data_IF_365636746914
#
_entry.id   IF_365636746914
#
_cell.length_a   1.000
_cell.length_b   1.000
_cell.length_c   1.000
_cell.angle_alpha   90.00
_cell.angle_beta   90.00
_cell.angle_gamma   90.00
#
_symmetry.space_group_name_H-M   'P 1'
#
loop_
_entity.id
_entity.type
_entity.pdbx_description
1 polymer ?
#
# COMPACT_ATOMS: atom_id res chain seq x y z
N UNK A 1 -6.02 -2.97 -3.73
CA UNK A 1 -5.79 -2.86 -2.39
C UNK A 1 -6.80 -2.79 -1.81
N UNK A 2 -6.57 -3.90 -0.43
CA UNK A 2 -7.52 -3.69 0.74
C UNK A 2 -8.64 -2.46 1.31
N UNK A 3 -9.45 -2.53 1.35
CA UNK A 3 -9.98 -0.95 1.87
C UNK A 3 -9.23 -0.77 3.40
N UNK A 4 -9.50 0.88 3.40
CA UNK A 4 -8.71 1.57 4.19
C UNK A 4 -6.98 1.58 3.80
N UNK A 5 -6.41 1.30 2.74
CA UNK A 5 -5.51 1.73 1.74
C UNK A 5 -5.56 2.11 0.20
N UNK A 6 -5.52 3.56 0.25
CA UNK A 6 -5.71 3.90 -1.13
C UNK A 6 -4.36 4.50 -1.66
N UNK A 7 -4.43 4.94 -2.84
CA UNK A 7 -3.17 5.40 -3.65
C UNK A 7 -3.28 6.80 -3.12
N UNK A 8 -1.92 7.32 -2.82
CA UNK A 8 -1.38 8.57 -3.03
C UNK A 8 -1.55 9.07 -4.33
N UNK A 9 -1.38 10.65 -4.24
CA UNK A 9 -1.21 11.20 -6.00
C UNK A 9 -0.09 11.01 -6.11
N UNK A 10 1.07 9.99 -5.70
CA UNK A 10 1.96 10.18 -6.31
C UNK A 10 2.33 9.99 -7.85
N UNK A 11 3.05 10.37 -8.64
CA UNK A 11 3.08 10.67 -9.83
C UNK A 11 3.60 8.61 -9.96
N UNK A 12 4.81 8.48 -9.90
CA UNK A 12 5.40 7.22 -9.62
C UNK A 12 4.60 6.28 -9.34
N UNK A 13 4.02 6.18 -8.20
CA UNK A 13 2.71 5.48 -7.68
C UNK A 13 1.46 5.27 -8.79
N UNK A 14 1.50 6.47 -9.40
CA UNK A 14 0.24 6.05 -10.44
C UNK A 14 0.52 5.73 -11.36
N UNK A 15 1.49 5.80 -11.81
CA UNK A 15 2.01 4.88 -13.02
C UNK A 15 2.03 3.42 -12.92
N UNK A 16 3.24 2.85 -11.76
CA UNK A 16 2.26 1.36 -11.24
C UNK A 16 1.66 0.60 -11.24
N UNK A 17 0.33 1.45 -10.67
CA UNK A 17 -1.14 0.70 -10.68
C UNK A 17 -1.39 0.21 -11.85
N UNK A 18 -1.23 0.80 -12.90
CA UNK A 18 -1.35 0.50 -14.43
C UNK A 18 -0.60 -0.13 -14.68
N UNK A 19 0.93 -0.48 -14.68
CA UNK A 19 2.04 -1.12 -14.87
C UNK A 19 2.02 -2.76 -14.43
N UNK A 20 1.59 -2.98 -13.60
CA UNK A 20 1.38 -4.46 -13.20
C UNK A 20 0.52 -5.47 -13.39
N UNK A 21 -0.75 -4.83 -13.37
CA UNK A 21 -1.74 -5.56 -14.01
C UNK A 21 -2.16 -5.52 -15.63
N UNK A 22 -1.26 -4.75 -16.67
CA UNK A 22 -0.78 -4.96 -17.88
C UNK A 22 0.12 -6.01 -17.99
N UNK A 23 1.07 -5.99 -17.89
CA UNK A 23 2.54 -6.85 -17.70
C UNK A 23 1.69 -8.34 -17.20
N UNK A 24 1.25 -8.65 -16.47
CA UNK A 24 0.55 -9.64 -15.73
C UNK A 24 -0.29 -10.51 -17.17
N UNK A 25 -0.91 -9.31 -18.26
CA UNK A 25 -2.21 -10.18 -19.24
C UNK A 25 -1.07 -11.06 -20.15
N UNK A 26 0.12 -10.36 -20.67
CA UNK A 26 0.75 -10.60 -21.63
C UNK A 26 1.82 -11.67 -20.95
N UNK A 27 2.54 -11.70 -19.95
CA UNK A 27 2.83 -12.91 -19.34
C UNK A 27 2.13 -13.95 -18.51
N UNK A 28 1.13 -13.57 -18.19
CA UNK A 28 0.72 -14.71 -17.55
C UNK A 28 -0.62 -15.19 -18.16
N UNK A 29 -1.47 -14.31 -18.54
CA UNK A 29 -2.75 -14.32 -19.39
C UNK A 29 -3.67 -13.80 -18.19
N UNK A 30 -5.27 -13.43 -18.90
CA UNK A 30 -6.07 -12.80 -18.44
C UNK A 30 -6.89 -13.43 -17.03
N UNK A 31 -6.51 -14.86 -16.89
CA UNK A 31 -7.04 -15.45 -15.17
C UNK A 31 -6.23 -15.60 -14.54
N UNK A 32 -4.20 -14.94 -14.26
CA UNK A 32 -3.70 -15.07 -13.83
C UNK A 32 -4.05 -15.66 -12.29
N UNK A 33 -4.94 -14.76 -11.81
CA UNK A 33 -5.34 -14.51 -10.38
C UNK A 33 -5.93 -16.33 -9.94
N UNK A 34 -6.25 -17.17 -10.94
CA UNK A 34 -6.56 -18.39 -10.82
C UNK A 34 -5.20 -19.67 -10.62
N UNK A 35 -4.38 -19.33 -10.35
CA UNK A 35 -3.41 -19.74 -10.02
C UNK A 35 -3.20 -19.92 -9.10
N UNK A 36 -2.63 -20.99 -8.23
CA UNK A 36 -2.39 -21.37 -6.96
C UNK A 36 -1.89 -20.61 -6.15
N UNK A 37 -0.75 -20.25 -6.91
CA UNK A 37 0.23 -18.62 -6.18
C UNK A 37 -0.70 -17.40 -5.65
N UNK A 38 -1.06 -17.21 -7.03
CA UNK A 38 -1.66 -15.95 -6.72
C UNK A 38 -2.99 -15.90 -6.51
N UNK A 39 -3.93 -17.13 -6.30
CA UNK A 39 -5.77 -17.13 -5.84
C UNK A 39 -5.35 -16.54 -4.37
N UNK A 40 -6.12 -16.03 -4.00
CA UNK A 40 -6.45 -15.03 -2.43
C UNK A 40 -6.55 -16.16 -2.02
N UNK A 41 -6.17 -16.63 -0.24
CA UNK A 41 -6.47 -17.57 0.37
C UNK A 41 -7.99 -16.91 0.69
N UNK A 42 -9.23 -17.15 0.18
CA UNK A 42 -10.41 -17.04 0.88
C UNK A 42 -10.32 -18.01 2.31
N UNK A 43 -10.30 -17.01 3.56
CA UNK A 43 -10.69 -18.01 4.41
C UNK A 43 -12.43 -17.82 4.30
N UNK A 44 -13.34 -19.35 4.82
CA UNK A 44 -14.67 -19.84 4.23
C UNK A 44 -15.22 -18.56 4.19
N UNK A 45 -15.55 -17.44 4.91
CA UNK A 45 -16.00 -16.13 5.00
C UNK A 45 -16.01 -15.19 4.18
N UNK A 46 -15.04 -15.19 3.13
CA UNK A 46 -14.87 -13.71 1.79
C UNK A 46 -14.81 -14.86 0.84
N UNK A 47 -15.59 -14.69 0.22
CA UNK A 47 -15.08 -15.33 -1.44
C UNK A 47 -15.25 -14.13 -2.60
N UNK A 48 -13.85 -14.15 -3.60
CA UNK A 48 -14.06 -13.17 -4.51
C UNK A 48 -15.17 -13.26 -5.59
N UNK A 49 -16.10 -12.72 -5.40
CA UNK A 49 -17.16 -12.41 -5.81
C UNK A 49 -17.03 -11.05 -7.27
N UNK A 50 -16.79 -11.60 -8.18
CA UNK A 50 -16.40 -10.60 -9.36
C UNK A 50 -17.31 -10.63 -10.77
N UNK A 51 -17.72 -10.30 -11.28
CA UNK A 51 -18.91 -10.37 -12.38
C UNK A 51 -17.98 -10.73 -13.78
N UNK A 52 -16.66 -11.19 -13.68
CA UNK A 52 -16.06 -11.47 -14.59
C UNK A 52 -15.98 -13.26 -15.52
N UNK A 53 -15.91 -13.16 -16.65
CA UNK A 53 -15.86 -14.34 -17.07
C UNK A 53 -15.18 -14.68 -18.20
N UNK A 54 -15.21 -16.49 -18.84
CA UNK A 54 -14.32 -16.92 -19.49
C UNK A 54 -12.70 -16.21 -19.53
N UNK A 55 -11.72 -16.09 -20.43
CA UNK A 55 -10.79 -15.90 -21.31
C UNK A 55 -9.94 -17.17 -21.21
N UNK A 56 -8.64 -16.57 -21.80
CA UNK A 56 -7.47 -18.42 -21.77
C UNK A 56 -7.29 -19.09 -20.62
N UNK A 57 -7.92 -20.48 -20.70
CA UNK A 57 -7.21 -21.48 -19.56
C UNK A 57 -7.94 -21.24 -18.22
N UNK A 58 -9.84 -20.52 -18.69
CA UNK A 58 -10.48 -20.81 -17.79
C UNK A 58 -10.48 -22.18 -16.46
N UNK A 59 -9.67 -22.44 -15.59
CA UNK A 59 -9.86 -23.61 -15.41
C UNK A 59 -11.31 -23.57 -13.88
N UNK A 60 -11.07 -22.38 -13.58
CA UNK A 60 -12.29 -22.45 -12.75
C UNK A 60 -14.10 -22.51 -13.12
N UNK A 61 -15.12 -23.11 -11.82
CA UNK A 61 -16.17 -23.16 -12.30
C UNK A 61 -17.15 -21.61 -12.65
N UNK A 62 -16.11 -21.01 -13.19
CA UNK A 62 -16.76 -20.03 -14.30
C UNK A 62 -17.97 -18.57 -13.23
N UNK A 63 -18.38 -19.33 -12.38
CA UNK A 63 -19.85 -18.71 -11.31
C UNK A 63 -20.59 -19.50 -12.31
N UNK A 64 -20.95 -20.36 -12.81
CA UNK A 64 -22.02 -21.13 -13.85
C UNK A 64 -22.80 -20.19 -14.57
N UNK A 65 -24.40 -20.24 -13.67
CA UNK A 65 -25.22 -19.32 -14.52
C UNK A 65 -25.84 -18.00 -13.88
N UNK A 66 -24.77 -17.70 -12.85
CA UNK A 66 -25.20 -16.28 -12.29
C UNK A 66 -24.80 -15.61 -13.22
N UNK A 67 -25.59 -13.99 -12.92
CA UNK A 67 -25.41 -13.31 -13.75
C UNK A 67 -23.80 -12.40 -13.82
N UNK A 68 -23.94 -11.86 -15.11
CA UNK A 68 -22.21 -11.46 -14.87
C UNK A 68 -22.26 -9.71 -15.40
N UNK A 69 -23.33 -9.08 -14.96
CA UNK A 69 -23.12 -7.70 -14.66
C UNK A 69 -23.71 -6.90 -13.54
N UNK A 70 -23.08 -5.70 -13.34
CA UNK A 70 -23.40 -4.78 -12.16
C UNK A 70 -24.54 -4.04 -12.44
N UNK A 71 -25.20 -3.89 -10.94
CA UNK A 71 -26.90 -3.47 -10.86
C UNK A 71 -27.36 -4.38 -11.61
N UNK A 72 -27.58 -5.67 -10.84
CA UNK A 72 -28.88 -6.80 -10.84
C UNK A 72 -29.68 -6.89 -10.25
N UNK A 73 -30.79 -7.25 -9.63
CA UNK A 73 -31.44 -7.32 -8.51
C UNK A 73 -31.47 -8.41 -7.69
N UNK A 74 -30.04 -9.01 -7.52
CA UNK A 74 -29.23 -10.01 -6.63
C UNK A 74 -28.24 -9.23 -6.04
N UNK A 75 -28.42 -8.79 -5.11
CA UNK A 75 -27.37 -8.66 -4.28
C UNK A 75 -25.49 -8.51 -4.73
N UNK A 76 -24.68 -7.45 -4.23
CA UNK A 76 -23.83 -7.46 -4.83
C UNK A 76 -22.37 -6.97 -3.75
N UNK A 77 -21.14 -7.33 -3.74
CA UNK A 77 -20.75 -6.67 -2.40
C UNK A 77 -20.18 -5.48 -2.46
N UNK A 78 -19.84 -5.02 -1.26
CA UNK A 78 -19.82 -3.73 -0.85
C UNK A 78 -18.13 -3.32 0.43
N UNK A 79 -17.69 -2.36 0.81
CA UNK A 79 -15.98 -2.19 0.91
C UNK A 79 -15.83 -1.21 2.02
N UNK A 80 -15.38 -1.65 3.25
CA UNK A 80 -14.07 -0.66 4.06
C UNK A 80 -13.37 -1.43 5.11
N UNK A 81 -12.27 -1.19 5.60
CA UNK A 81 -10.98 -1.71 6.54
C UNK A 81 -10.48 -0.82 7.46
N UNK A 82 -9.58 -1.19 8.73
CA UNK A 82 -9.74 -0.82 9.89
C UNK A 82 -8.78 0.09 10.15
N UNK A 83 -8.19 0.13 12.13
CA UNK A 83 -7.08 0.95 12.49
C UNK A 83 -5.89 0.58 12.63
N UNK A 84 -5.37 -0.96 12.92
CA UNK A 84 -4.56 -2.27 13.25
C UNK A 84 -3.48 -1.67 11.91
N UNK A 85 -4.38 -1.45 10.58
CA UNK A 85 -3.06 -1.07 9.28
C UNK A 85 -2.36 0.74 10.15
N UNK A 86 -2.43 1.05 10.97
CA UNK A 86 -1.95 2.43 11.18
C UNK A 86 -0.28 1.66 12.06
N UNK A 87 -0.82 1.08 13.24
CA UNK A 87 0.24 1.03 13.81
C UNK A 87 1.80 -0.08 13.26
N UNK A 88 1.34 -0.60 12.10
CA UNK A 88 2.42 -1.67 11.55
C UNK A 88 3.58 -0.87 10.79
N UNK A 89 3.04 0.35 10.77
CA UNK A 89 3.97 1.33 9.48
C UNK A 89 5.50 1.61 10.32
N UNK A 90 5.10 1.85 11.88
CA UNK A 90 6.39 2.91 12.86
C UNK A 90 7.24 1.79 13.21
N UNK A 91 6.71 0.35 13.12
CA UNK A 91 8.09 -0.75 13.13
C UNK A 91 8.73 -0.93 12.53
N UNK A 92 8.12 -1.27 11.25
CA UNK A 92 9.16 -1.45 9.31
C UNK A 92 9.88 -0.38 9.40
N UNK A 93 9.57 0.83 9.42
CA UNK A 93 10.70 1.60 9.33
C UNK A 93 11.70 1.82 10.08
N UNK A 94 11.41 1.48 11.20
CA UNK A 94 12.70 1.59 12.52
C UNK A 94 13.54 0.38 12.35
N UNK A 95 13.07 -0.44 11.56
CA UNK A 95 13.72 -1.83 11.80
C UNK A 95 15.18 -1.67 10.28
N UNK A 96 14.03 -1.20 9.08
CA UNK A 96 15.01 -0.74 8.24
C UNK A 96 16.49 0.34 8.62
N UNK A 97 16.13 1.13 8.88
CA UNK A 97 16.99 2.32 9.12
C UNK A 97 18.13 1.65 10.45
N UNK A 98 17.87 1.02 10.75
CA UNK A 98 18.88 0.24 11.78
C UNK A 98 20.21 -0.55 10.99
N UNK A 99 19.35 -0.77 9.89
CA UNK A 99 20.51 -1.56 8.63
C UNK A 99 21.29 -0.42 8.18
N UNK A 100 21.47 0.95 8.22
CA UNK A 100 22.43 1.72 7.96
C UNK A 100 23.86 2.07 8.39
N UNK A 101 25.04 2.08 8.06
CA UNK A 101 26.20 1.82 8.13
C UNK A 101 26.13 3.73 8.94
N UNK A 102 26.15 4.48 7.73
CA UNK A 102 26.23 5.91 8.19
C UNK A 102 25.52 6.33 8.73
N UNK A 103 26.09 7.13 10.09
CA UNK A 103 25.11 7.92 10.86
C UNK A 103 24.60 8.87 10.45
N UNK A 104 25.43 9.55 9.23
CA UNK A 104 24.92 11.18 8.51
C UNK A 104 23.86 10.71 8.08
N UNK A 105 23.47 9.44 6.94
CA UNK A 105 22.60 9.13 6.51
C UNK A 105 21.17 9.19 7.74
N UNK A 106 21.34 8.13 8.26
CA UNK A 106 19.88 8.10 9.51
C UNK A 106 19.73 9.68 10.17
N UNK A 107 20.67 10.64 10.18
CA UNK A 107 20.43 11.87 10.68
C UNK A 107 19.51 12.45 9.96
N UNK A 108 19.60 12.30 8.56
CA UNK A 108 18.85 13.27 7.10
C UNK A 108 17.67 12.25 7.59
N UNK A 109 17.37 11.22 7.63
CA UNK A 109 16.11 10.33 7.62
C UNK A 109 15.17 11.29 8.79
N UNK A 110 16.11 11.32 9.78
CA UNK A 110 14.76 11.17 10.98
C UNK A 110 14.06 13.05 10.89
N UNK A 111 15.01 13.87 10.27
CA UNK A 111 14.99 15.43 9.79
C UNK A 111 13.75 15.52 8.92
N UNK A 112 13.55 14.45 8.03
CA UNK A 112 12.93 14.66 6.88
C UNK A 112 11.09 14.38 7.86
N UNK A 113 11.52 13.29 8.74
CA UNK A 113 10.07 13.18 9.51
C UNK A 113 9.71 13.60 10.49
N UNK A 114 10.88 15.01 11.11
CA UNK A 114 10.45 15.79 11.83
C UNK A 114 9.83 17.03 10.91
N UNK A 115 9.98 16.76 10.02
CA UNK A 115 9.12 17.97 9.15
C UNK A 115 7.53 17.18 8.65
N UNK A 116 7.47 16.00 8.91
CA UNK A 116 6.26 15.82 8.57
C UNK A 116 5.04 15.51 9.76
N UNK A 117 5.47 15.16 10.94
CA UNK A 117 4.83 14.84 12.24
C UNK A 117 5.85 14.90 13.34
N UNK A 118 5.58 15.30 14.12
CA UNK A 118 6.89 15.70 15.68
C UNK A 118 6.71 13.89 16.37
N UNK A 119 5.29 13.22 17.07
CA UNK A 119 5.34 12.05 17.20
C UNK A 119 6.10 11.31 16.60
N UNK A 120 5.55 10.76 15.27
CA UNK A 120 6.45 9.84 14.13
C UNK A 120 7.79 10.22 15.01
N UNK A 121 8.54 10.96 14.68
CA UNK A 121 10.19 11.31 14.68
C UNK A 121 10.50 11.54 16.19
N UNK A 122 9.76 11.40 17.09
CA UNK A 122 10.27 11.50 18.13
C UNK A 122 10.70 9.70 18.69
N UNK A 123 9.01 9.04 18.37
CA UNK A 123 9.12 7.66 18.49
C UNK A 123 10.36 6.61 17.63
N UNK A 124 10.48 7.41 15.97
CA UNK A 124 11.54 6.50 15.51
C UNK A 124 13.12 7.09 16.30
N UNK A 125 13.46 8.14 16.44
CA UNK A 125 14.52 8.34 17.49
C UNK A 125 15.34 7.96 18.51
N UNK A 126 14.01 7.63 19.58
CA UNK A 126 13.58 6.58 20.81
C UNK A 126 14.14 5.79 20.09
N UNK A 127 13.60 4.47 19.43
CA UNK A 127 14.31 3.26 18.72
C UNK A 127 15.88 3.35 18.08
N UNK A 128 15.81 4.29 17.66
CA UNK A 128 17.36 4.25 17.41
C UNK A 128 18.41 4.71 18.06
N UNK A 129 17.72 5.43 19.51
CA UNK A 129 18.97 6.20 20.26
C UNK A 129 20.06 6.86 19.99
N UNK A 130 19.42 8.26 19.13
CA UNK A 130 19.81 9.03 18.67
C UNK A 130 19.25 10.63 19.06
N UNK A 131 19.41 11.31 19.17
CA UNK A 131 19.28 12.62 19.59
C UNK A 131 18.38 13.04 18.54
N UNK A 132 17.17 13.71 18.71
CA UNK A 132 16.13 14.53 17.56
C UNK A 132 17.09 15.87 17.14
N UNK A 133 17.02 15.52 15.52
CA UNK A 133 18.36 16.46 14.86
C UNK A 133 17.20 17.78 15.20
N UNK A 134 17.87 19.09 14.71
CA UNK A 134 16.71 20.20 14.99
C UNK A 134 16.35 20.88 13.52
N UNK A 135 14.90 20.44 13.67
CA UNK A 135 14.29 20.87 11.92
C UNK A 135 14.53 22.11 11.28
N UNK A 136 14.32 22.02 10.29
CA UNK A 136 15.33 22.59 8.75
C UNK A 136 14.09 23.82 9.40
N UNK A 137 15.16 25.34 9.05
CA UNK A 137 14.16 26.27 9.18
C UNK A 137 13.08 26.27 8.04
N UNK A 138 11.61 26.53 7.65
CA UNK A 138 10.57 26.91 7.28
C UNK A 138 11.19 27.93 6.37
N UNK A 139 10.20 28.03 4.90
CA UNK A 139 10.60 29.26 4.08
C UNK A 139 10.23 30.41 4.59
N UNK A 140 9.50 30.10 5.93
CA UNK A 140 8.81 31.86 6.40
C UNK A 140 10.24 32.37 7.61
N UNK A 141 10.82 31.72 7.93
CA UNK A 141 11.68 32.06 9.18
C UNK A 141 12.99 32.52 8.56
N UNK A 142 13.13 32.14 6.69
CA UNK A 142 14.59 32.75 5.58
C UNK A 142 14.02 34.56 5.55
N UNK A 143 12.52 34.67 5.77
CA UNK A 143 12.08 35.73 4.81
C UNK A 143 12.40 37.24 5.78
N UNK A 144 12.60 36.72 6.89
CA UNK A 144 12.48 37.82 8.09
C UNK A 144 14.05 37.71 8.69
N UNK A 145 14.98 37.90 7.49
CA UNK A 145 16.14 37.88 7.84
C UNK A 145 17.12 38.95 6.81
N UNK A 146 16.10 39.38 5.49
CA UNK A 146 16.15 40.90 4.87
C UNK A 146 15.23 41.32 4.65
#
# INVERSE_FOLDING_TARGET
MPPGIEASPDKMLQGRLFSYADTHLHRVGTNHHIIPVNNPETNKNVKVCTYQRDGAMQTGHNQGSAPNYHKNSYNGPDQVLDDRGRANVINNIAEHLQQCTDRDIIRRSIAIFANVDDELARRLAEKLNLDVPTKTPTASNIRSKY
#
